data_IF_226279964400
#
_entry.id   IF_226279964400
#
_cell.length_a   1.000
_cell.length_b   1.000
_cell.length_c   1.000
_cell.angle_alpha   90.00
_cell.angle_beta   90.00
_cell.angle_gamma   90.00
#
_symmetry.space_group_name_H-M   'P 1'
#
loop_
_entity.id
_entity.type
_entity.pdbx_description
1 polymer ?
#
# COMPACT_ATOMS: atom_id res chain seq x y z
N UNK A 1 -23.39 10.05 57.91
CA UNK A 1 -21.89 9.61 56.20
C UNK A 1 -22.70 8.55 55.30
N UNK A 2 -22.13 9.35 54.17
CA UNK A 2 -22.86 8.58 52.91
C UNK A 2 -22.28 7.15 52.21
N UNK A 3 -23.14 6.09 52.26
CA UNK A 3 -23.13 5.00 51.52
C UNK A 3 -22.83 5.22 50.15
N UNK A 4 -21.13 5.39 49.72
CA UNK A 4 -21.34 5.12 47.97
C UNK A 4 -21.60 4.04 47.39
N UNK A 5 -22.41 3.44 46.65
CA UNK A 5 -22.55 2.61 45.79
C UNK A 5 -21.69 3.09 44.19
N UNK A 6 -20.94 2.20 44.16
CA UNK A 6 -20.16 2.07 43.11
C UNK A 6 -20.98 0.94 42.36
N UNK A 7 -21.34 1.58 41.02
CA UNK A 7 -22.18 1.02 40.20
C UNK A 7 -21.16 0.32 39.07
N UNK A 8 -20.99 -0.51 38.53
CA UNK A 8 -19.59 -1.02 36.98
C UNK A 8 -21.15 -1.45 36.32
N UNK A 9 -20.57 0.05 35.35
CA UNK A 9 -21.41 -0.14 34.07
C UNK A 9 -20.32 -0.97 32.96
N UNK A 10 -20.64 -2.07 32.83
CA UNK A 10 -19.89 -3.30 32.25
C UNK A 10 -20.60 -3.00 30.66
N UNK A 11 -19.48 -2.21 29.66
CA UNK A 11 -19.50 -1.69 28.67
C UNK A 11 -19.74 -3.21 27.83
N UNK A 12 -20.60 -4.14 27.51
CA UNK A 12 -20.42 -4.98 26.81
C UNK A 12 -20.15 -4.95 25.14
N UNK A 13 -18.83 -4.08 24.86
CA UNK A 13 -18.54 -3.94 23.46
C UNK A 13 -19.25 -5.28 22.61
N UNK A 14 -20.30 -5.44 21.92
CA UNK A 14 -21.44 -6.34 21.08
C UNK A 14 -19.91 -6.16 19.37
N UNK A 15 -18.92 -7.52 19.54
CA UNK A 15 -18.13 -7.18 18.47
C UNK A 15 -19.19 -8.10 17.27
N UNK A 16 -19.71 -7.49 16.51
CA UNK A 16 -20.61 -8.17 15.66
C UNK A 16 -19.53 -8.41 14.46
N UNK A 17 -18.73 -9.97 14.80
CA UNK A 17 -18.57 -10.39 13.75
C UNK A 17 -19.08 -10.97 12.65
N UNK A 18 -19.64 -9.93 11.96
CA UNK A 18 -20.13 -10.98 10.69
C UNK A 18 -19.41 -11.62 10.07
N UNK A 19 -19.39 -12.65 9.78
CA UNK A 19 -18.65 -13.48 9.22
C UNK A 19 -19.68 -13.23 7.54
N UNK A 20 -18.42 -12.63 7.14
CA UNK A 20 -19.03 -12.65 5.75
C UNK A 20 -19.32 -13.91 4.83
N UNK A 21 -20.17 -14.33 4.56
CA UNK A 21 -21.11 -15.85 3.89
C UNK A 21 -19.82 -15.22 2.39
N UNK A 22 -19.17 -16.67 1.62
CA UNK A 22 -18.67 -16.57 0.83
C UNK A 22 -19.51 -16.53 -0.41
N UNK A 23 -19.45 -15.25 -1.22
CA UNK A 23 -20.18 -14.54 -2.30
C UNK A 23 -20.72 -15.82 -3.32
N UNK A 24 -21.70 -15.69 -3.44
CA UNK A 24 -21.91 -17.23 -4.68
C UNK A 24 -21.48 -17.18 -6.12
N UNK A 25 -19.92 -17.64 -5.92
CA UNK A 25 -19.45 -17.87 -7.51
C UNK A 25 -18.25 -17.32 -7.12
N UNK A 26 -16.96 -18.16 -7.11
CA UNK A 26 -15.37 -18.39 -7.19
C UNK A 26 -15.20 -16.81 -7.89
N UNK A 27 -15.55 -15.59 -8.01
CA UNK A 27 -15.15 -14.42 -8.52
C UNK A 27 -14.43 -13.66 -7.25
N UNK A 28 -12.50 -13.15 -7.98
CA UNK A 28 -11.92 -12.69 -7.15
C UNK A 28 -12.36 -11.02 -6.46
N UNK A 29 -11.91 -11.44 -5.14
CA UNK A 29 -12.67 -9.95 -4.60
C UNK A 29 -11.33 -8.97 -4.92
N UNK A 30 -11.23 -7.87 -5.54
CA UNK A 30 -10.66 -7.05 -6.06
C UNK A 30 -11.24 -5.97 -6.72
N UNK A 31 -9.98 -5.01 -6.29
CA UNK A 31 -10.67 -3.40 -6.50
C UNK A 31 -10.10 -2.44 -7.39
N UNK A 32 -8.87 -2.99 -7.46
CA UNK A 32 -8.29 -1.71 -8.73
C UNK A 32 -8.39 -2.99 -9.89
N UNK A 33 -8.01 -3.54 -9.70
CA UNK A 33 -8.14 -5.00 -10.79
C UNK A 33 -9.49 -5.31 -11.24
N UNK A 34 -10.20 -4.95 -12.66
CA UNK A 34 -11.30 -6.02 -12.87
C UNK A 34 -11.66 -7.01 -13.08
N UNK A 35 -12.38 -7.35 -11.96
CA UNK A 35 -12.93 -8.56 -11.89
C UNK A 35 -13.64 -9.52 -12.74
N UNK A 36 -14.14 -8.12 -14.05
CA UNK A 36 -14.52 -9.26 -15.36
C UNK A 36 -13.72 -9.43 -16.25
N UNK A 37 -12.43 -8.26 -16.13
CA UNK A 37 -11.65 -8.66 -17.20
C UNK A 37 -10.51 -10.11 -17.00
N UNK A 38 -10.97 -10.16 -15.33
CA UNK A 38 -9.56 -11.17 -15.06
C UNK A 38 -10.68 -12.86 -15.39
N UNK A 39 -11.81 -12.57 -14.66
CA UNK A 39 -12.56 -13.59 -15.74
C UNK A 39 -12.63 -14.19 -17.34
N UNK A 40 -12.78 -12.93 -17.70
CA UNK A 40 -12.56 -13.09 -19.63
C UNK A 40 -11.42 -13.30 -19.96
N UNK A 41 -9.85 -13.41 -19.55
CA UNK A 41 -8.71 -13.25 -19.72
C UNK A 41 -8.38 -14.68 -19.21
N UNK A 42 -9.27 -15.39 -18.26
CA UNK A 42 -8.81 -16.64 -17.80
C UNK A 42 -9.59 -17.70 -18.26
N UNK A 43 -10.50 -17.42 -18.70
CA UNK A 43 -11.40 -18.39 -19.97
C UNK A 43 -10.68 -18.04 -21.39
N UNK A 44 -9.97 -17.38 -21.65
CA UNK A 44 -9.21 -16.65 -22.69
C UNK A 44 -8.13 -17.92 -22.92
N UNK A 45 -7.32 -17.61 -22.09
CA UNK A 45 -6.00 -18.59 -21.74
C UNK A 45 -6.70 -19.80 -21.46
N UNK A 46 -7.47 -20.27 -20.88
CA UNK A 46 -7.79 -22.17 -20.87
C UNK A 46 -8.77 -22.12 -22.29
N UNK A 47 -8.71 -21.59 -23.07
CA UNK A 47 -8.95 -21.67 -24.47
C UNK A 47 -8.31 -21.47 -25.84
N UNK A 48 -6.53 -21.44 -24.91
CA UNK A 48 -5.66 -21.26 -25.31
C UNK A 48 -5.26 -20.22 -26.75
N UNK A 49 -6.56 -18.93 -26.56
CA UNK A 49 -5.86 -17.77 -27.12
C UNK A 49 -4.50 -17.30 -27.58
N UNK A 50 -4.42 -17.18 -28.70
CA UNK A 50 -2.99 -17.08 -29.10
C UNK A 50 -2.69 -15.30 -29.13
N UNK A 51 -3.67 -14.93 -28.72
CA UNK A 51 -3.42 -13.20 -28.30
C UNK A 51 -2.47 -12.59 -26.78
N UNK A 52 -3.21 -13.88 -26.05
CA UNK A 52 -2.71 -14.07 -24.89
C UNK A 52 -1.85 -14.56 -24.04
N UNK A 53 -1.50 -15.81 -25.05
CA UNK A 53 -0.31 -16.88 -24.53
C UNK A 53 1.44 -16.03 -24.75
N UNK A 54 1.56 -14.99 -25.43
CA UNK A 54 2.96 -14.14 -24.74
C UNK A 54 2.58 -13.46 -23.44
N UNK A 55 1.57 -12.99 -23.01
CA UNK A 55 1.66 -12.50 -22.08
C UNK A 55 1.29 -13.43 -20.76
N UNK A 56 0.71 -14.36 -20.75
CA UNK A 56 0.51 -15.33 -19.19
C UNK A 56 1.50 -16.11 -19.70
N UNK A 57 2.98 -16.17 -20.51
CA UNK A 57 4.11 -17.21 -20.69
C UNK A 57 5.07 -16.40 -19.47
N UNK A 58 5.02 -14.65 -19.95
CA UNK A 58 5.68 -14.08 -19.52
C UNK A 58 5.36 -13.73 -18.12
N UNK A 59 4.09 -13.72 -17.53
CA UNK A 59 3.32 -13.60 -16.37
C UNK A 59 3.87 -14.57 -15.53
N UNK A 60 4.07 -16.34 -15.86
CA UNK A 60 4.09 -17.30 -14.80
C UNK A 60 6.05 -16.83 -14.93
N UNK A 61 6.97 -16.40 -16.04
CA UNK A 61 8.19 -16.40 -15.94
C UNK A 61 8.33 -15.33 -14.91
N UNK A 62 7.85 -14.38 -14.48
CA UNK A 62 8.13 -12.90 -13.75
C UNK A 62 7.42 -13.76 -12.38
N UNK A 63 6.43 -14.47 -12.33
CA UNK A 63 6.04 -15.38 -11.15
C UNK A 63 7.12 -16.62 -10.70
N UNK A 64 7.39 -16.61 -11.55
CA UNK A 64 8.77 -18.34 -10.84
C UNK A 64 10.24 -17.34 -10.47
N UNK A 65 10.60 -16.27 -11.26
CA UNK A 65 11.42 -15.23 -10.61
C UNK A 65 10.97 -14.90 -9.13
N UNK A 66 10.13 -14.50 -9.28
CA UNK A 66 9.49 -13.63 -7.65
C UNK A 66 9.34 -15.04 -6.19
N UNK A 67 9.40 -16.11 -6.95
CA UNK A 67 9.51 -17.32 -6.47
C UNK A 67 11.08 -17.43 -5.38
N UNK A 68 11.84 -17.00 -6.47
CA UNK A 68 13.46 -16.37 -5.60
C UNK A 68 13.70 -15.62 -4.65
N UNK A 69 12.59 -14.68 -4.45
CA UNK A 69 13.27 -13.60 -3.68
C UNK A 69 12.02 -13.43 -2.25
N UNK A 70 13.14 -13.21 -1.22
CA UNK A 70 12.17 -13.38 0.05
C UNK A 70 11.67 -14.91 0.57
N UNK A 71 11.48 -14.69 1.68
CA UNK A 71 10.26 -13.43 2.73
C UNK A 71 11.45 -12.69 3.24
N UNK A 72 11.38 -10.94 3.23
CA UNK A 72 11.95 -10.54 4.04
C UNK A 72 11.26 -9.16 5.02
N UNK A 73 11.65 -8.57 5.59
CA UNK A 73 10.83 -7.93 6.73
C UNK A 73 11.58 -6.56 7.39
N UNK A 74 10.84 -5.52 7.99
CA UNK A 74 11.41 -4.48 8.30
C UNK A 74 12.61 -4.90 9.69
N UNK A 75 12.77 -5.90 9.70
CA UNK A 75 13.57 -6.23 10.88
C UNK A 75 15.26 -6.38 10.40
N UNK A 76 15.09 -6.49 8.92
CA UNK A 76 16.60 -6.68 8.30
C UNK A 76 17.38 -5.04 8.26
N UNK A 77 16.78 -4.00 8.33
CA UNK A 77 17.48 -2.83 8.56
C UNK A 77 18.30 -2.89 9.48
N UNK A 78 19.51 -2.07 8.50
CA UNK A 78 20.28 -1.80 9.68
C UNK A 78 20.59 -0.69 10.85
N UNK A 79 19.87 0.74 10.38
CA UNK A 79 19.39 1.41 11.42
C UNK A 79 18.33 1.28 11.89
N UNK A 80 18.43 1.68 13.09
CA UNK A 80 17.45 1.81 14.48
C UNK A 80 16.29 3.04 13.99
N UNK A 81 15.03 2.68 14.05
CA UNK A 81 14.16 3.25 14.06
C UNK A 81 14.14 4.56 15.53
N UNK A 82 14.18 5.61 15.35
CA UNK A 82 14.42 6.13 16.36
C UNK A 82 13.01 6.22 17.54
N UNK A 83 12.09 5.06 17.84
CA UNK A 83 11.63 4.96 18.81
C UNK A 83 12.15 3.83 19.53
N UNK A 84 13.21 3.20 18.88
CA UNK A 84 13.97 2.29 19.67
C UNK A 84 13.02 1.00 19.28
N UNK A 85 12.41 0.77 18.62
CA UNK A 85 11.67 -0.33 18.01
C UNK A 85 11.27 -0.62 16.23
N UNK A 86 12.34 -1.96 16.39
CA UNK A 86 12.73 -2.01 15.08
C UNK A 86 12.05 -2.55 13.57
N UNK A 87 10.26 -2.57 14.81
CA UNK A 87 9.20 -3.05 13.80
C UNK A 87 8.50 -1.86 12.97
N UNK A 88 9.30 -0.52 13.58
CA UNK A 88 8.34 0.61 12.92
C UNK A 88 9.55 0.66 11.32
N UNK A 89 8.25 0.74 10.49
CA UNK A 89 9.15 1.52 8.99
C UNK A 89 10.11 2.27 9.03
N UNK A 90 11.18 2.46 8.53
CA UNK A 90 11.94 3.72 8.02
C UNK A 90 12.84 3.99 6.80
N UNK A 91 12.48 5.11 6.40
CA UNK A 91 13.22 5.20 5.16
C UNK A 91 13.39 6.69 5.26
N UNK A 92 14.16 7.16 4.24
CA UNK A 92 15.02 8.47 3.86
C UNK A 92 14.13 9.28 2.51
N UNK A 93 13.96 10.20 2.90
CA UNK A 93 13.57 11.05 1.66
C UNK A 93 14.38 11.28 -0.06
N UNK A 94 14.35 10.86 -1.11
CA UNK A 94 14.91 10.54 -1.85
C UNK A 94 15.75 11.79 -2.24
N UNK A 95 15.29 12.87 -2.53
CA UNK A 95 15.90 13.88 -3.12
C UNK A 95 16.81 15.04 -1.70
N UNK A 96 16.92 14.13 -0.96
CA UNK A 96 18.06 15.05 0.69
C UNK A 96 19.01 14.24 0.20
N UNK A 97 20.21 15.40 0.36
CA UNK A 97 21.14 14.90 -0.18
C UNK A 97 22.63 15.34 1.02
N UNK A 98 23.67 15.10 1.52
CA UNK A 98 24.98 16.19 2.28
C UNK A 98 24.58 17.43 1.73
N UNK A 99 24.50 17.98 2.62
CA UNK A 99 24.81 19.46 2.56
C UNK A 99 26.61 19.79 2.25
N UNK A 100 27.02 20.34 1.02
CA UNK A 100 28.36 20.32 0.59
C UNK A 100 28.99 21.48 1.72
N UNK A 101 28.37 22.66 1.94
CA UNK A 101 28.45 23.46 2.52
C UNK A 101 28.70 23.67 3.98
N UNK A 102 28.75 22.36 4.45
CA UNK A 102 28.97 22.21 5.90
C UNK A 102 29.59 20.66 6.08
N UNK A 103 30.43 20.86 7.46
CA UNK A 103 31.60 19.95 7.97
C UNK A 103 30.92 18.49 8.12
N UNK A 104 29.75 18.83 8.83
CA UNK A 104 28.89 17.04 8.99
C UNK A 104 28.19 16.68 7.90
N UNK A 105 28.00 17.72 6.95
CA UNK A 105 26.84 17.42 5.78
C UNK A 105 25.53 17.66 6.10
N UNK A 106 25.40 17.91 7.62
CA UNK A 106 23.76 19.02 7.70
C UNK A 106 23.62 20.01 8.18
N UNK A 107 22.27 20.02 7.92
CA UNK A 107 21.60 19.51 8.04
C UNK A 107 20.84 18.92 5.95
N UNK A 108 20.26 18.04 5.69
CA UNK A 108 20.47 17.81 3.91
C UNK A 108 19.93 18.66 2.91
N UNK A 109 19.77 18.79 2.39
CA UNK A 109 19.58 19.71 1.33
C UNK A 109 18.86 19.02 -0.35
N UNK A 110 17.95 19.60 -0.63
CA UNK A 110 17.08 19.14 -1.82
C UNK A 110 17.78 19.53 -3.01
N UNK A 111 18.07 18.09 -3.91
CA UNK A 111 18.18 17.83 -5.11
C UNK A 111 17.09 17.39 -6.38
N UNK A 112 15.80 18.36 -6.48
CA UNK A 112 14.80 17.61 -6.93
C UNK A 112 15.32 16.87 -7.91
N UNK A 113 14.30 15.77 -8.02
CA UNK A 113 14.33 14.30 -9.51
C UNK A 113 15.95 13.87 -9.01
N UNK A 114 16.61 14.38 -8.24
CA UNK A 114 18.13 13.23 -8.10
C UNK A 114 17.95 12.61 -7.02
N UNK A 115 18.10 11.29 -6.93
CA UNK A 115 17.89 10.42 -5.90
C UNK A 115 19.20 10.26 -5.64
N UNK A 116 19.41 10.28 -3.82
CA UNK A 116 20.66 10.59 -2.87
C UNK A 116 20.68 8.54 -2.87
N UNK A 117 21.60 7.63 -2.86
CA UNK A 117 21.94 6.74 -3.14
C UNK A 117 21.68 6.26 -2.14
N UNK A 118 22.09 6.54 -0.82
CA UNK A 118 21.76 6.26 0.78
C UNK A 118 20.84 5.77 0.91
N UNK A 119 19.32 6.11 0.47
CA UNK A 119 17.91 5.45 0.60
C UNK A 119 17.95 3.91 0.67
N UNK A 120 19.25 3.77 -0.41
CA UNK A 120 19.47 2.07 -0.66
C UNK A 120 19.90 1.26 1.02
N UNK A 121 20.29 2.49 2.07
CA UNK A 121 20.77 1.94 3.34
C UNK A 121 19.34 1.02 4.00
N UNK A 122 18.11 2.25 3.79
CA UNK A 122 17.23 1.93 4.33
C UNK A 122 16.37 1.10 3.42
N UNK A 123 16.72 -0.32 3.45
CA UNK A 123 15.56 -1.48 3.03
C UNK A 123 14.20 -1.87 3.04
N UNK A 124 13.75 -1.07 4.30
CA UNK A 124 12.15 -0.89 3.91
C UNK A 124 11.86 -0.27 2.75
N UNK A 125 12.68 0.76 2.50
CA UNK A 125 12.04 1.47 1.42
C UNK A 125 12.39 0.78 -0.13
N UNK A 126 13.06 -0.68 0.10
CA UNK A 126 13.08 -1.51 -1.25
C UNK A 126 12.28 -2.46 -1.34
N UNK A 127 12.38 -3.16 -0.10
CA UNK A 127 11.55 -4.21 0.29
C UNK A 127 10.45 -4.25 0.30
N UNK A 128 9.22 -3.20 0.83
CA UNK A 128 8.18 -2.59 0.77
C UNK A 128 7.32 -2.68 -0.47
N UNK A 129 7.84 -2.04 -1.34
CA UNK A 129 7.09 -2.21 -2.93
C UNK A 129 7.75 -3.33 -3.53
N UNK A 130 8.73 -3.65 -3.57
CA UNK A 130 8.93 -5.14 -4.21
C UNK A 130 7.82 -6.28 -3.47
N UNK A 131 8.14 -6.17 -2.44
CA UNK A 131 7.26 -7.22 -1.82
C UNK A 131 5.26 -6.95 -1.92
N UNK A 132 5.07 -5.82 -2.39
CA UNK A 132 3.59 -6.01 -3.18
C UNK A 132 3.33 -5.88 -4.37
N UNK A 133 4.60 -6.00 -5.37
CA UNK A 133 4.84 -6.22 -6.53
C UNK A 133 4.92 -7.59 -6.69
N UNK A 134 5.75 -8.31 -6.15
CA UNK A 134 5.70 -9.53 -6.19
C UNK A 134 4.49 -10.60 -5.46
N UNK A 135 4.01 -9.94 -4.76
CA UNK A 135 2.55 -10.54 -4.10
C UNK A 135 1.37 -10.53 -5.11
N UNK A 136 1.47 -9.15 -5.99
CA UNK A 136 0.67 -8.65 -6.92
C UNK A 136 0.91 -9.90 -8.30
N UNK A 137 2.30 -10.38 -8.55
CA UNK A 137 2.56 -10.78 -9.73
C UNK A 137 2.46 -12.27 -9.70
N UNK A 138 2.77 -12.94 -8.27
CA UNK A 138 2.27 -14.36 -7.59
C UNK A 138 1.11 -14.90 -7.42
N UNK A 139 0.16 -13.67 -7.04
CA UNK A 139 -1.20 -13.73 -6.90
C UNK A 139 -2.07 -13.91 -8.38
N UNK A 140 -1.28 -13.16 -9.34
CA UNK A 140 -1.98 -13.37 -10.48
C UNK A 140 -2.20 -14.40 -11.43
N UNK A 141 -0.47 -14.76 -11.08
CA UNK A 141 0.04 -16.02 -11.85
C UNK A 141 -1.18 -17.55 -10.88
N UNK A 142 -0.86 -17.68 -9.71
CA UNK A 142 -2.20 -18.32 -9.06
C UNK A 142 -3.07 -18.10 -9.86
N UNK A 143 -3.64 -16.90 -9.63
CA UNK A 143 -5.30 -17.34 -10.23
C UNK A 143 -5.60 -17.62 -11.47
N UNK A 144 -4.32 -17.14 -12.29
CA UNK A 144 -4.42 -17.82 -14.35
C UNK A 144 -3.61 -19.38 -14.48
N UNK A 145 -2.62 -19.89 -13.14
CA UNK A 145 -2.66 -21.26 -13.47
C UNK A 145 -3.34 -22.34 -12.67
N UNK A 146 -3.73 -21.52 -11.61
CA UNK A 146 -4.33 -22.62 -10.27
C UNK A 146 -2.60 -23.24 -9.74
N UNK A 147 -1.95 -22.67 -10.13
CA UNK A 147 -0.53 -23.54 -9.06
C UNK A 147 -0.53 -22.56 -7.96
N UNK A 148 -0.61 -23.73 -7.07
CA UNK A 148 -0.72 -23.32 -5.60
C UNK A 148 1.00 -23.18 -4.86
N UNK A 149 2.17 -23.75 -5.73
CA UNK A 149 3.17 -22.82 -5.62
C UNK A 149 3.20 -20.98 -5.14
N UNK A 150 2.74 -20.42 -6.33
CA UNK A 150 2.54 -18.96 -6.28
C UNK A 150 1.97 -18.62 -5.29
N UNK A 151 0.21 -18.81 -5.10
CA UNK A 151 -0.29 -18.31 -3.51
C UNK A 151 0.58 -18.79 -2.60
N UNK A 152 1.24 -19.91 -1.91
CA UNK A 152 2.10 -20.48 -0.74
C UNK A 152 2.82 -19.14 -0.22
N UNK A 153 3.78 -19.02 -1.59
CA UNK A 153 4.59 -17.73 -1.77
C UNK A 153 4.32 -16.38 -1.25
N UNK A 154 2.98 -16.01 -2.38
CA UNK A 154 2.73 -14.24 -1.56
C UNK A 154 1.84 -14.96 -0.23
N UNK A 155 1.26 -15.77 0.57
CA UNK A 155 0.79 -16.13 1.99
C UNK A 155 1.68 -16.16 2.84
N UNK A 156 3.54 -16.38 2.61
CA UNK A 156 4.52 -16.68 2.99
C UNK A 156 4.43 -14.84 3.07
N UNK A 157 5.42 -14.28 1.96
CA UNK A 157 5.50 -12.76 1.52
C UNK A 157 4.86 -12.20 2.74
N UNK A 158 3.60 -12.11 2.88
CA UNK A 158 2.56 -11.25 3.59
C UNK A 158 2.71 -11.65 5.10
N UNK A 159 2.40 -12.71 5.64
CA UNK A 159 2.58 -13.08 7.06
C UNK A 159 3.95 -12.96 7.31
N UNK A 160 5.12 -12.83 6.78
CA UNK A 160 6.30 -12.29 7.39
C UNK A 160 6.19 -10.90 7.96
N UNK A 161 6.12 -9.96 6.83
CA UNK A 161 5.85 -8.80 6.88
C UNK A 161 4.74 -8.15 7.49
N UNK A 162 3.44 -8.75 7.83
CA UNK A 162 2.74 -7.75 8.22
C UNK A 162 1.86 -8.71 9.93
N UNK A 163 2.10 -9.85 10.04
CA UNK A 163 1.22 -10.41 10.94
C UNK A 163 1.79 -11.30 11.72
N UNK A 164 2.99 -11.51 11.15
CA UNK A 164 4.45 -12.75 12.33
C UNK A 164 4.82 -12.08 13.13
N UNK A 165 4.59 -11.84 14.63
CA UNK A 165 4.80 -11.42 15.55
C UNK A 165 6.09 -10.68 15.58
N UNK A 166 7.17 -12.11 15.44
CA UNK A 166 8.88 -11.67 15.56
C UNK A 166 9.26 -10.75 14.15
N UNK A 167 8.36 -10.14 13.12
CA UNK A 167 9.23 -9.97 11.36
C UNK A 167 7.93 -8.66 11.24
N UNK A 168 6.52 -8.47 11.70
CA UNK A 168 5.90 -7.60 11.71
C UNK A 168 6.04 -6.12 11.42
N UNK A 169 5.89 -5.52 10.24
CA UNK A 169 5.84 -3.95 10.30
C UNK A 169 4.55 -3.10 11.34
N UNK A 170 4.71 -2.40 11.90
CA UNK A 170 3.86 -2.13 12.65
C UNK A 170 3.21 -1.24 11.61
N UNK A 171 1.68 -1.33 12.17
CA UNK A 171 0.50 0.09 10.96
C UNK A 171 0.49 1.04 11.35
N UNK A 172 2.37 2.05 10.82
CA UNK A 172 2.45 3.37 10.95
C UNK A 172 3.36 3.65 10.13
N UNK A 173 3.25 5.03 9.48
CA UNK A 173 4.77 5.58 8.99
C UNK A 173 5.11 6.60 9.61
N UNK A 174 5.44 6.63 10.84
CA UNK A 174 6.34 7.52 11.57
C UNK A 174 7.72 8.17 11.09
N UNK A 175 8.15 6.94 10.88
CA UNK A 175 9.52 7.41 10.88
C UNK A 175 9.35 7.07 8.85
N UNK A 176 8.53 7.31 7.97
CA UNK A 176 9.02 7.32 6.51
C UNK A 176 9.31 8.56 6.22
N UNK A 177 9.99 8.81 4.89
CA UNK A 177 10.67 9.77 4.60
C UNK A 177 11.17 10.86 5.58
N UNK A 178 12.23 10.41 6.61
CA UNK A 178 13.01 11.42 7.07
C UNK A 178 14.31 11.82 6.27
N UNK A 179 14.28 13.20 6.82
CA UNK A 179 15.47 14.12 6.42
C UNK A 179 16.69 14.33 7.78
N UNK A 180 18.03 13.89 7.33
CA UNK A 180 18.76 14.38 8.18
C UNK A 180 18.64 15.57 8.74
N UNK A 181 18.81 15.75 9.76
CA UNK A 181 19.15 17.41 10.32
C UNK A 181 18.14 18.01 9.89
N UNK A 182 16.79 17.34 10.09
CA UNK A 182 15.38 18.19 9.75
C UNK A 182 14.48 17.45 10.46
N UNK A 183 13.85 16.50 10.71
CA UNK A 183 12.98 15.50 10.75
C UNK A 183 13.30 14.18 10.86
N UNK A 184 12.48 13.10 11.73
CA UNK A 184 12.92 11.84 11.61
C UNK A 184 11.48 11.48 11.13
N UNK A 185 10.62 12.12 9.83
CA UNK A 185 9.64 11.23 8.90
C UNK A 185 8.82 12.30 8.99
N UNK A 186 7.85 12.42 7.70
CA UNK A 186 7.05 12.88 7.23
C UNK A 186 5.79 12.60 6.13
N UNK A 187 5.06 13.43 6.15
CA UNK A 187 3.44 13.15 5.67
C UNK A 187 4.15 12.72 3.98
N UNK A 188 5.26 13.36 3.47
CA UNK A 188 5.45 12.61 2.10
C UNK A 188 6.10 11.49 2.23
N UNK A 189 6.06 10.54 3.26
CA UNK A 189 6.30 9.13 3.22
C UNK A 189 5.40 8.37 3.14
N UNK A 190 4.28 8.70 2.99
CA UNK A 190 3.21 8.03 2.91
C UNK A 190 3.11 7.32 1.20
N UNK A 191 3.68 8.15 0.25
CA UNK A 191 3.87 7.65 -1.27
C UNK A 191 4.77 6.33 -0.83
N UNK A 192 5.40 5.79 -0.03
CA UNK A 192 5.88 4.50 0.13
C UNK A 192 5.63 3.65 -0.20
N UNK A 193 4.16 3.82 0.38
CA UNK A 193 3.14 2.40 0.71
C UNK A 193 1.94 2.55 -0.29
N UNK A 194 2.10 3.21 -1.26
CA UNK A 194 1.14 3.21 -2.76
C UNK A 194 0.91 1.88 -2.51
N UNK A 195 2.18 0.94 -2.99
CA UNK A 195 1.68 -0.06 -3.70
C UNK A 195 0.80 -1.27 -2.89
N UNK A 196 -0.03 -1.05 -1.69
CA UNK A 196 -0.91 -1.64 -0.96
C UNK A 196 -1.77 -1.69 -1.84
N UNK A 197 -2.31 -0.94 -2.79
CA UNK A 197 -3.18 -0.81 -3.42
C UNK A 197 -3.15 -2.61 -4.54
N UNK A 198 -1.79 -2.53 -4.76
CA UNK A 198 -1.80 -4.02 -5.70
C UNK A 198 -1.39 -4.91 -4.32
N UNK A 199 -0.77 -4.84 -3.35
CA UNK A 199 -1.62 -6.15 -2.44
C UNK A 199 -2.69 -6.76 -2.10
N UNK A 200 -3.15 -5.21 -1.97
CA UNK A 200 -4.85 -5.79 -1.68
C UNK A 200 -5.34 -6.48 -2.51
N UNK A 201 -5.42 -6.14 -3.67
CA UNK A 201 -6.11 -7.07 -5.24
C UNK A 201 -4.96 -8.40 -4.89
N UNK A 202 -3.94 -8.32 -4.74
CA UNK A 202 -3.14 -9.75 -4.17
C UNK A 202 -3.86 -10.84 -3.26
N UNK A 203 -4.44 -10.00 -1.98
CA UNK A 203 -5.39 -10.81 -0.98
C UNK A 203 -6.76 -11.42 -1.83
N UNK A 204 -7.35 -10.31 -2.33
CA UNK A 204 -8.72 -11.14 -3.37
C UNK A 204 -8.06 -12.11 -4.29
N UNK A 205 -7.22 -12.10 -4.89
CA UNK A 205 -6.45 -13.14 -5.89
C UNK A 205 -5.92 -14.48 -5.28
N UNK A 206 -6.04 -14.35 -4.10
CA UNK A 206 -5.42 -15.79 -2.92
C UNK A 206 -6.44 -16.13 -2.47
N UNK A 207 -7.29 -15.53 -2.30
CA UNK A 207 -8.10 -15.90 -1.16
C UNK A 207 -9.30 -16.59 -1.52
N UNK A 208 -9.62 -17.91 -0.64
CA UNK A 208 -9.95 -19.05 -1.01
C UNK A 208 -9.40 -19.88 -1.52
N UNK A 209 -7.83 -20.07 -1.30
CA UNK A 209 -6.93 -21.11 -1.54
C UNK A 209 -6.43 -21.53 -0.04
N UNK A 210 -5.97 -23.20 -0.46
CA UNK A 210 -5.69 -23.33 1.01
C UNK A 210 -4.41 -23.32 1.50
N UNK A 211 -3.03 -22.32 0.83
CA UNK A 211 -2.65 -21.04 1.30
C UNK A 211 -2.79 -20.13 1.92
N UNK A 212 -4.22 -19.65 2.55
CA UNK A 212 -4.65 -18.22 2.73
C UNK A 212 -5.88 -18.78 3.49
N UNK A 213 -5.76 -18.25 4.71
CA UNK A 213 -6.51 -18.87 5.77
C UNK A 213 -7.00 -18.00 6.34
N UNK A 214 -8.40 -18.13 6.90
CA UNK A 214 -9.12 -17.21 7.38
C UNK A 214 -8.90 -15.85 8.43
N UNK A 215 -7.83 -16.78 9.43
CA UNK A 215 -7.04 -16.28 9.87
C UNK A 215 -5.78 -14.66 9.23
N UNK A 216 -5.37 -15.32 8.68
CA UNK A 216 -4.58 -14.43 7.57
C UNK A 216 -5.34 -13.83 7.17
N UNK A 217 -6.51 -13.92 6.31
CA UNK A 217 -7.40 -12.52 6.04
C UNK A 217 -7.87 -11.47 7.29
N UNK A 218 -8.60 -12.24 8.51
CA UNK A 218 -8.38 -11.27 9.34
C UNK A 218 -7.31 -10.52 9.96
N UNK A 219 -5.97 -11.23 9.98
CA UNK A 219 -4.77 -10.43 10.51
C UNK A 219 -4.71 -9.40 9.52
N UNK A 220 -4.52 -9.13 8.18
CA UNK A 220 -4.74 -8.39 7.16
C UNK A 220 -6.02 -7.36 7.48
N UNK A 221 -6.82 -7.56 7.41
CA UNK A 221 -7.81 -6.56 7.72
C UNK A 221 -7.76 -5.37 9.26
N UNK A 222 -7.27 -6.51 10.20
CA UNK A 222 -7.01 -5.70 11.10
C UNK A 222 -5.56 -4.90 11.27
N UNK A 223 -4.80 -5.33 10.22
CA UNK A 223 -3.78 -4.73 10.05
C UNK A 223 -3.59 -2.96 9.66
N UNK A 224 -4.82 -3.37 7.91
CA UNK A 224 -5.37 -2.18 7.00
C UNK A 224 -5.91 -1.24 7.76
N UNK A 225 -6.82 -2.07 8.53
CA UNK A 225 -7.66 -0.99 9.48
C UNK A 225 -7.11 0.22 10.50
N UNK A 226 -5.69 -0.72 11.67
CA UNK A 226 -4.90 0.19 12.45
C UNK A 226 -4.11 0.91 11.66
N UNK A 227 -3.72 0.88 10.24
CA UNK A 227 -2.92 1.87 9.38
C UNK A 227 -3.73 2.67 8.56
N UNK A 228 -5.38 2.92 8.11
CA UNK A 228 -5.93 3.55 7.54
C UNK A 228 -6.75 4.22 9.25
N UNK A 229 -6.56 3.84 10.16
CA UNK A 229 -7.09 4.64 11.36
C UNK A 229 -5.73 5.79 11.51
N UNK A 230 -4.73 5.55 11.37
CA UNK A 230 -3.13 6.04 11.82
C UNK A 230 -3.01 7.16 10.38
N UNK A 231 -3.40 6.71 9.73
CA UNK A 231 -2.74 7.71 8.38
C UNK A 231 -3.98 8.59 8.80
N UNK A 232 -5.27 8.51 8.97
CA UNK A 232 -6.24 9.90 9.09
C UNK A 232 -6.03 10.21 10.42
N UNK A 233 -5.78 10.33 11.32
CA UNK A 233 -6.00 10.82 12.65
C UNK A 233 -3.74 11.37 12.83
N UNK A 234 -2.83 10.80 12.45
CA UNK A 234 -1.40 11.17 12.54
C UNK A 234 -1.54 12.38 12.14
N UNK A 235 -0.47 13.37 12.49
CA UNK A 235 -0.04 14.24 12.38
C UNK A 235 0.61 14.34 10.96
N UNK A 236 1.63 13.24 10.72
CA UNK A 236 2.52 12.64 8.87
C UNK A 236 0.91 12.52 8.57
N UNK A 237 -0.03 11.57 8.81
CA UNK A 237 -1.15 11.33 7.95
C UNK A 237 -2.03 12.44 7.38
N UNK A 238 -2.22 13.41 7.90
CA UNK A 238 -3.16 14.42 7.79
C UNK A 238 -2.08 15.73 7.04
N UNK A 239 -0.66 15.99 7.23
CA UNK A 239 0.06 16.67 6.32
C UNK A 239 0.17 15.83 4.71
N UNK A 240 -0.12 14.59 4.69
CA UNK A 240 -0.04 14.13 3.23
C UNK A 240 -1.64 14.28 2.77
N UNK A 241 -2.14 14.15 3.37
CA UNK A 241 -3.84 14.69 3.06
C UNK A 241 -4.34 16.09 2.67
N UNK A 242 -3.30 16.60 2.70
CA UNK A 242 -3.58 18.16 2.85
C UNK A 242 -2.54 18.38 1.57
N UNK A 243 -1.65 17.59 1.01
CA UNK A 243 -0.71 17.83 -0.20
C UNK A 243 -1.42 18.16 -1.38
N UNK A 244 -1.13 19.52 -1.86
CA UNK A 244 -1.84 19.63 -3.24
C UNK A 244 -0.92 19.54 -4.65
N UNK A 245 -0.68 17.96 -4.40
CA UNK A 245 -0.26 17.23 -5.44
C UNK A 245 0.28 16.30 -5.59
N UNK A 246 0.20 15.22 -6.39
CA UNK A 246 0.65 13.57 -6.50
C UNK A 246 0.18 12.94 -5.24
N UNK A 247 1.05 13.35 -4.09
CA UNK A 247 0.88 13.06 -2.81
C UNK A 247 -0.57 13.01 -2.41
N UNK A 248 -1.42 14.09 -2.68
CA UNK A 248 -3.10 13.53 -2.09
C UNK A 248 -3.33 13.12 -2.62
N UNK A 249 -3.39 12.77 -4.37
CA UNK A 249 -4.19 12.24 -5.21
C UNK A 249 -3.83 10.64 -4.58
N UNK A 250 -2.46 10.28 -4.73
CA UNK A 250 -2.29 9.16 -3.84
C UNK A 250 -2.63 8.46 -2.42
N UNK A 251 -2.46 9.53 -1.77
CA UNK A 251 -2.92 9.39 -0.84
C UNK A 251 -4.63 8.79 -0.27
N UNK A 252 -5.63 9.54 -1.00
CA UNK A 252 -6.75 8.95 -1.38
C UNK A 252 -6.65 7.82 -2.22
N UNK A 253 -6.18 7.13 -2.86
CA UNK A 253 -5.93 6.06 -3.67
C UNK A 253 -5.80 4.97 -2.67
N UNK A 254 -4.64 4.73 -2.43
CA UNK A 254 -5.02 3.57 -1.43
C UNK A 254 -5.30 3.94 0.14
N UNK A 255 -5.98 5.19 0.57
CA UNK A 255 -7.01 5.05 1.31
C UNK A 255 -8.38 4.31 0.79
N UNK A 256 -8.96 4.74 -0.45
CA UNK A 256 -10.19 4.28 -1.14
C UNK A 256 -9.76 2.67 -1.11
N UNK A 257 -8.78 2.01 -1.32
CA UNK A 257 -8.22 0.66 -1.53
C UNK A 257 -8.76 0.31 -0.49
N UNK A 258 -8.06 0.74 0.96
CA UNK A 258 -7.59 0.02 2.30
C UNK A 258 -9.37 -0.18 2.41
N UNK A 259 -10.34 1.26 2.33
CA UNK A 259 -11.67 1.35 3.00
C UNK A 259 -12.24 0.43 2.14
N UNK A 260 -12.35 0.01 0.67
CA UNK A 260 -13.04 -1.26 0.55
C UNK A 260 -12.19 -2.50 0.71
N UNK A 261 -11.23 -2.99 0.88
CA UNK A 261 -10.43 -3.98 1.67
C UNK A 261 -11.44 -4.61 3.07
N UNK A 262 -11.34 -2.92 3.82
CA UNK A 262 -12.03 -3.66 4.85
C UNK A 262 -13.43 -3.69 5.08
N UNK A 263 -13.99 -3.19 4.08
CA UNK A 263 -15.67 -3.43 4.20
C UNK A 263 -16.15 -1.86 4.40
N UNK A 264 -15.67 -0.87 4.54
CA UNK A 264 -16.00 0.28 4.95
C UNK A 264 -16.87 0.94 3.35
N UNK A 265 -17.71 0.56 3.25
CA UNK A 265 -18.20 1.45 1.94
C UNK A 265 -19.05 3.02 2.33
N UNK A 266 -19.16 3.26 3.52
CA UNK A 266 -19.49 4.52 3.99
C UNK A 266 -17.89 4.99 3.57
N UNK A 267 -16.65 4.98 4.22
CA UNK A 267 -15.97 5.71 3.90
C UNK A 267 -15.31 5.75 2.54
N UNK A 268 -15.50 5.10 1.85
CA UNK A 268 -15.40 4.54 0.45
C UNK A 268 -15.67 5.78 -0.57
N UNK A 269 -16.95 6.02 -0.31
CA UNK A 269 -18.02 7.02 -0.87
C UNK A 269 -17.92 8.44 -0.65
N UNK A 270 -17.38 8.38 0.86
CA UNK A 270 -17.02 10.04 1.24
C UNK A 270 -15.51 10.03 0.51
N UNK A 271 -14.13 8.85 0.06
CA UNK A 271 -13.32 9.39 -0.19
C UNK A 271 -13.10 9.47 -2.15
N UNK A 272 -14.30 9.09 -2.58
CA UNK A 272 -14.52 9.37 -4.08
C UNK A 272 -14.88 10.52 -4.41
N UNK A 273 -15.72 11.40 -3.25
CA UNK A 273 -15.85 12.52 -3.48
C UNK A 273 -14.99 13.59 -3.22
N UNK A 274 -14.37 13.19 -2.36
CA UNK A 274 -13.00 13.99 -1.92
C UNK A 274 -12.26 14.01 -3.24
N UNK A 275 -12.22 12.71 -3.68
CA UNK A 275 -11.06 12.51 -4.51
C UNK A 275 -11.67 13.43 -6.16
N UNK A 276 -12.69 13.70 -6.03
CA UNK A 276 -13.48 14.40 -7.40
C UNK A 276 -12.96 15.88 -7.19
N UNK A 277 -13.69 16.29 -6.14
CA UNK A 277 -13.00 18.17 -5.31
C UNK A 277 -11.60 18.13 -5.73
N UNK A 278 -10.30 17.14 -5.43
CA UNK A 278 -9.17 16.99 -5.38
C UNK A 278 -8.94 17.24 -6.71
N UNK A 279 -9.50 16.22 -7.79
CA UNK A 279 -9.34 16.50 -9.37
C UNK A 279 -9.20 17.98 -9.68
N UNK A 280 -10.57 18.74 -8.91
CA UNK A 280 -10.69 20.00 -9.70
C UNK A 280 -9.97 20.74 -8.92
N UNK A 281 -9.49 20.60 -7.78
CA UNK A 281 -8.50 21.39 -7.74
C UNK A 281 -7.00 21.60 -8.03
N UNK A 282 -6.45 20.28 -8.53
CA UNK A 282 -5.20 19.94 -8.63
C UNK A 282 -5.09 20.34 -10.28
N UNK A 283 -6.22 20.11 -11.36
CA UNK A 283 -6.29 20.46 -13.06
C UNK A 283 -6.23 21.94 -12.98
N UNK A 284 -6.11 22.51 -13.89
CA UNK A 284 -6.19 23.65 -14.66
C UNK A 284 -7.08 23.64 -15.48
N UNK A 285 -7.83 24.80 -16.19
CA UNK A 285 -8.96 24.91 -16.58
C UNK A 285 -8.23 24.27 -18.37
N UNK A 286 -6.82 24.45 -18.55
CA UNK A 286 -6.17 23.82 -19.55
C UNK A 286 -6.00 22.20 -19.73
N UNK A 287 -6.52 21.60 -18.76
CA UNK A 287 -6.07 19.80 -18.04
C UNK A 287 -4.77 19.65 -17.86
N UNK A 288 -3.94 20.91 -17.07
CA UNK A 288 -2.82 20.54 -16.91
C UNK A 288 -2.73 20.24 -15.31
N UNK A 289 -1.50 19.59 -14.68
CA UNK A 289 -1.40 19.65 -13.24
C UNK A 289 -0.44 20.46 -13.38
N UNK A 290 -0.74 22.17 -12.88
CA UNK A 290 0.53 22.56 -12.25
C UNK A 290 1.28 22.50 -11.27
N UNK A 291 1.28 21.99 -10.33
CA UNK A 291 2.05 21.27 -9.18
C UNK A 291 3.52 20.12 -10.02
N UNK A 292 2.90 19.39 -10.66
CA UNK A 292 3.83 18.61 -11.41
C UNK A 292 4.37 19.14 -12.61
N UNK A 293 4.17 20.27 -12.89
CA UNK A 293 4.55 20.98 -14.48
C UNK A 293 5.80 21.76 -13.54
N UNK A 294 5.60 22.08 -12.28
CA UNK A 294 6.63 22.74 -11.77
C UNK A 294 7.89 21.78 -11.60
N UNK A 295 8.18 20.73 -11.19
CA UNK A 295 8.98 19.48 -11.20
C UNK A 295 10.48 19.20 -12.59
N UNK A 296 11.38 19.16 -12.08
CA UNK A 296 12.03 18.63 -12.88
C UNK A 296 12.41 17.42 -13.62
N UNK A 297 11.34 16.54 -13.47
CA UNK A 297 11.03 15.38 -14.24
C UNK A 297 9.57 15.16 -14.57
N UNK A 298 8.84 16.51 -15.21
CA UNK A 298 7.45 16.92 -15.35
C UNK A 298 6.34 15.93 -15.76
N UNK A 299 6.97 15.55 -17.00
CA UNK A 299 6.24 14.35 -17.63
C UNK A 299 6.01 13.03 -16.51
N UNK A 300 7.07 12.77 -15.83
CA UNK A 300 6.74 11.61 -14.57
C UNK A 300 5.51 12.03 -13.92
N UNK A 301 5.68 13.12 -13.44
CA UNK A 301 5.34 13.51 -11.97
C UNK A 301 3.28 14.10 -12.80
N UNK A 302 3.07 14.46 -14.00
CA UNK A 302 2.01 14.17 -14.46
C UNK A 302 1.46 12.94 -14.66
N UNK A 303 2.14 12.02 -15.26
CA UNK A 303 1.89 10.51 -15.86
C UNK A 303 1.14 10.00 -14.32
N UNK A 304 2.36 10.19 -13.27
CA UNK A 304 2.73 9.73 -11.88
C UNK A 304 0.94 9.92 -11.39
N UNK A 305 0.29 11.18 -11.12
CA UNK A 305 -0.53 11.89 -10.56
C UNK A 305 -1.82 11.52 -11.30
N UNK A 306 -2.20 11.63 -12.77
CA UNK A 306 -2.51 10.52 -13.17
C UNK A 306 -2.91 9.30 -12.94
N UNK A 307 -2.07 8.72 -12.77
CA UNK A 307 -2.15 7.21 -12.21
C UNK A 307 -3.00 7.17 -11.09
N UNK A 308 -2.77 7.84 -10.54
CA UNK A 308 -3.38 7.44 -9.07
C UNK A 308 -5.22 8.18 -9.46
N UNK A 309 -5.54 9.24 -10.19
CA UNK A 309 -7.05 9.42 -10.48
C UNK A 309 -7.79 8.01 -11.45
N UNK A 310 -6.92 7.43 -11.80
CA UNK A 310 -7.14 6.73 -12.61
C UNK A 310 -7.51 5.03 -11.96
N UNK A 311 -6.29 4.72 -10.42
CA UNK A 311 -6.58 3.86 -9.34
C UNK A 311 -8.20 4.07 -9.37
N UNK A 312 -8.15 5.45 -8.02
CA UNK A 312 -9.56 5.67 -7.73
C UNK A 312 -10.85 5.90 -8.87
N UNK A 313 -10.63 6.20 -10.03
CA UNK A 313 -12.06 5.97 -10.69
C UNK A 313 -12.37 4.34 -10.88
N UNK A 314 -11.19 3.55 -11.40
CA UNK A 314 -11.82 2.28 -11.10
C UNK A 314 -11.94 1.61 -10.45
N UNK A 315 -11.28 2.18 -8.56
CA UNK A 315 -12.22 1.64 -7.52
C UNK A 315 -13.68 2.42 -6.77
N UNK A 316 -13.85 3.14 -7.86
CA UNK A 316 -15.45 4.25 -7.47
C UNK A 316 -16.71 3.54 -8.05
N UNK A 317 -16.83 2.40 -7.12
CA UNK A 317 -18.03 1.66 -7.95
C UNK A 317 -19.31 1.61 -7.14
#
# INVERSE_FOLDING_TARGET
>A
MKKLFFLFIVSSICACTASRASMPNGDPEVFALDAGTLQKNKRRINANDPELTASYKLLLKDADKALAWGPVSVMEKKNNPPSGDKHDYMSLAPYHWPNPDTKDGLPYVRKDGQTNPEVKEYKDKEYLPKLCGDVHTLALAYYFSGENKYAAHAAELMRVWFLDTATKMNPNLNFGQAIKGHNTGRGAGMIDTRHFVKLIDGIGLINGSRNWSVKDQQGMQQWFSAFLNWMQTSKNGIDEMNAANNHGAWYDAQRLSMALFIGNKDLANKIVINAADRLDKQLDDNGYFPKELERTISLHYTSFVMEAFFNIAQMAT
#
